data_IF_833677725658
#
_entry.id   IF_833677725658
#
_cell.length_a   1.000
_cell.length_b   1.000
_cell.length_c   1.000
_cell.angle_alpha   90.00
_cell.angle_beta   90.00
_cell.angle_gamma   90.00
#
_symmetry.space_group_name_H-M   'P 1'
#
loop_
_entity.id
_entity.type
_entity.pdbx_description
1 polymer ?
#
# COMPACT_ATOMS: atom_id res chain seq x y z
N UNK A 1 21.08 0.58 15.89
CA UNK A 1 20.02 0.17 16.56
C UNK A 1 19.01 0.97 16.50
N UNK A 2 17.65 0.73 15.93
CA UNK A 2 16.39 1.68 15.75
C UNK A 2 15.84 1.40 17.03
N UNK A 3 15.84 1.39 18.42
CA UNK A 3 15.45 0.85 19.44
C UNK A 3 14.30 2.32 20.22
N UNK A 4 14.53 3.47 19.41
CA UNK A 4 13.70 4.56 19.58
C UNK A 4 13.23 4.67 18.16
N UNK A 5 11.19 4.73 18.69
CA UNK A 5 9.99 4.49 17.09
C UNK A 5 9.48 5.99 17.54
N UNK A 6 9.07 6.35 16.65
CA UNK A 6 7.91 6.99 16.54
C UNK A 6 7.34 7.04 15.44
N UNK A 7 5.80 6.65 15.75
CA UNK A 7 5.27 6.41 14.79
C UNK A 7 4.07 8.17 14.79
N UNK A 8 4.47 8.31 13.35
CA UNK A 8 3.36 9.97 13.18
C UNK A 8 2.15 9.41 12.53
N UNK A 9 0.64 9.96 13.08
CA UNK A 9 -0.64 9.55 12.64
C UNK A 9 -1.07 8.41 13.59
N UNK A 10 -0.45 8.19 14.33
CA UNK A 10 -0.82 7.11 15.56
C UNK A 10 -2.10 7.10 15.99
N UNK A 11 -3.04 7.50 15.58
CA UNK A 11 -4.60 7.70 16.03
C UNK A 11 -5.56 7.42 14.30
N UNK A 12 -4.91 7.24 13.43
CA UNK A 12 -5.28 7.16 12.06
C UNK A 12 -5.67 5.23 11.50
N UNK A 13 -6.44 5.22 10.90
CA UNK A 13 -7.21 3.48 10.53
C UNK A 13 -5.56 3.14 10.40
N UNK A 14 -4.72 3.56 9.15
CA UNK A 14 -3.24 3.00 8.53
C UNK A 14 -2.55 2.81 10.11
N UNK A 15 -2.35 3.73 10.83
CA UNK A 15 -1.55 3.97 12.20
C UNK A 15 -2.16 2.54 13.40
N UNK A 16 -3.33 2.43 13.18
CA UNK A 16 -3.91 1.43 14.21
C UNK A 16 -3.18 0.07 14.03
N UNK A 17 -3.15 -0.07 12.32
CA UNK A 17 -2.46 -1.16 11.62
C UNK A 17 -1.41 -1.19 12.12
N UNK A 18 -0.32 -0.41 11.75
CA UNK A 18 0.63 -0.33 12.31
C UNK A 18 1.29 -0.82 13.58
N UNK A 19 0.92 -0.11 14.63
CA UNK A 19 1.48 -0.38 15.79
C UNK A 19 0.55 -1.68 15.89
N UNK A 20 -0.52 -3.05 15.19
CA UNK A 20 -0.80 -3.96 15.45
C UNK A 20 -0.10 -4.98 14.80
N UNK A 21 0.80 -4.35 14.01
CA UNK A 21 2.01 -5.37 12.98
C UNK A 21 2.74 -5.22 13.91
N UNK A 22 3.45 -3.75 14.54
CA UNK A 22 4.60 -3.81 15.41
C UNK A 22 4.39 -4.99 16.50
N UNK A 23 3.32 -5.42 16.94
CA UNK A 23 3.04 -6.30 17.81
C UNK A 23 3.35 -7.75 17.48
N UNK A 24 2.35 -7.94 16.40
CA UNK A 24 2.08 -9.26 15.16
C UNK A 24 3.65 -9.69 15.41
N UNK A 25 4.18 -9.03 14.75
CA UNK A 25 5.75 -9.24 13.84
C UNK A 25 7.16 -9.26 15.23
N UNK A 26 6.62 -8.84 16.35
CA UNK A 26 7.47 -8.54 17.11
C UNK A 26 8.41 -7.83 17.30
N UNK A 27 8.57 -6.23 16.87
CA UNK A 27 9.23 -5.56 16.07
C UNK A 27 10.32 -5.23 17.08
N UNK A 28 11.70 -5.36 16.95
CA UNK A 28 12.64 -4.79 17.78
C UNK A 28 12.91 -3.60 18.60
N UNK A 29 11.37 -2.82 18.90
CA UNK A 29 12.31 -1.49 19.80
C UNK A 29 11.57 -1.55 20.84
N UNK A 30 12.36 -0.87 21.67
CA UNK A 30 12.58 -0.39 23.41
C UNK A 30 11.52 0.59 23.45
N UNK A 31 11.38 1.44 22.52
CA UNK A 31 10.51 2.85 23.08
C UNK A 31 9.83 2.75 21.97
N UNK A 32 8.39 3.23 22.33
CA UNK A 32 7.86 4.14 21.13
C UNK A 32 6.70 5.34 21.30
N UNK A 33 7.43 6.31 20.80
CA UNK A 33 6.40 7.75 20.73
C UNK A 33 5.21 7.73 19.67
N UNK A 34 4.12 7.65 20.47
CA UNK A 34 3.05 8.06 19.68
C UNK A 34 2.52 9.21 18.83
N UNK A 35 2.82 9.57 17.91
CA UNK A 35 2.69 10.95 17.14
C UNK A 35 1.01 11.51 16.32
N UNK A 36 0.46 12.35 16.64
CA UNK A 36 -0.37 12.77 16.01
C UNK A 36 -0.71 14.44 15.95
N UNK A 37 -2.14 14.71 15.79
CA UNK A 37 -2.11 16.35 15.70
C UNK A 37 -2.34 17.01 17.37
N UNK A 38 -2.41 17.85 17.31
CA UNK A 38 -3.06 18.63 18.56
C UNK A 38 -4.56 18.52 19.13
N UNK A 39 -5.52 18.33 18.13
CA UNK A 39 -6.61 16.98 18.79
C UNK A 39 -6.40 16.13 19.31
N UNK A 40 -5.79 14.87 19.08
CA UNK A 40 -5.35 13.93 19.42
C UNK A 40 -4.58 13.86 20.45
N UNK A 41 -3.79 15.22 20.44
CA UNK A 41 -2.83 14.84 22.14
C UNK A 41 -3.57 14.65 23.44
N UNK A 42 -2.77 13.71 24.54
CA UNK A 42 -3.50 13.37 25.61
C UNK A 42 -4.66 11.79 25.53
N UNK A 43 -4.41 11.85 24.39
CA UNK A 43 -5.20 10.18 23.97
C UNK A 43 -4.13 9.31 24.61
N UNK A 44 -4.83 8.19 25.41
CA UNK A 44 -4.13 7.22 25.93
C UNK A 44 -4.43 5.51 25.26
N UNK A 45 -3.68 5.40 24.56
CA UNK A 45 -3.66 4.17 23.65
C UNK A 45 -2.68 3.05 24.02
N UNK A 46 -3.38 1.78 24.48
CA UNK A 46 -2.41 0.73 24.65
C UNK A 46 -1.43 -0.32 23.55
N UNK A 47 -0.11 -0.03 24.23
CA UNK A 47 0.64 -0.96 23.29
C UNK A 47 1.73 -2.13 24.00
N UNK A 48 1.33 -3.29 23.59
CA UNK A 48 1.81 -4.12 24.13
C UNK A 48 1.64 -4.40 25.65
N UNK A 49 0.38 -3.75 26.16
CA UNK A 49 -0.06 -3.85 27.63
C UNK A 49 0.47 -2.03 28.39
N UNK A 50 0.86 -1.63 27.61
CA UNK A 50 1.41 -0.29 28.07
C UNK A 50 0.40 0.66 27.63
N UNK A 51 0.02 1.48 28.37
CA UNK A 51 -0.59 2.80 28.12
C UNK A 51 0.17 3.76 27.80
N UNK A 52 0.38 4.00 26.88
CA UNK A 52 1.32 5.27 26.14
C UNK A 52 0.46 6.24 25.58
N UNK A 53 0.44 7.88 26.06
CA UNK A 53 -0.18 8.88 25.78
C UNK A 53 0.18 9.27 24.33
N UNK A 54 -0.74 9.80 23.69
CA UNK A 54 -0.38 10.59 22.36
C UNK A 54 0.50 11.91 22.59
N UNK A 55 1.30 11.84 21.83
CA UNK A 55 1.60 13.51 21.74
C UNK A 55 1.58 14.13 20.59
N UNK A 56 1.44 15.57 21.21
CA UNK A 56 1.31 16.35 19.94
C UNK A 56 2.40 16.56 18.89
N UNK A 57 2.44 16.29 17.30
CA UNK A 57 3.36 16.51 16.38
C UNK A 57 4.18 17.80 16.69
N UNK A 58 5.31 18.04 17.32
CA UNK A 58 6.03 19.37 16.99
C UNK A 58 7.43 18.90 16.66
N UNK A 59 8.42 19.35 16.15
CA UNK A 59 9.68 19.26 15.90
C UNK A 59 10.76 18.54 17.11
N UNK A 60 10.16 18.84 17.93
CA UNK A 60 10.56 18.32 19.35
C UNK A 60 10.42 17.17 19.67
N UNK A 61 9.52 16.63 19.11
CA UNK A 61 9.19 15.43 19.13
C UNK A 61 9.99 14.06 18.94
N UNK A 62 10.95 14.50 17.84
CA UNK A 62 11.59 13.90 17.00
C UNK A 62 12.96 13.50 17.74
N UNK A 63 13.06 14.27 18.69
CA UNK A 63 14.36 14.43 19.47
C UNK A 63 14.55 12.81 20.48
N UNK A 64 15.83 12.19 20.04
CA UNK A 64 15.72 10.79 20.45
C UNK A 64 14.98 10.00 20.04
N UNK A 65 14.74 10.17 18.81
CA UNK A 65 13.93 9.13 17.95
C UNK A 65 15.09 8.58 16.62
N UNK A 66 15.14 7.09 16.67
CA UNK A 66 16.02 6.70 15.34
C UNK A 66 15.19 6.35 14.27
N UNK A 67 13.91 5.84 14.47
CA UNK A 67 13.03 5.60 13.27
C UNK A 67 12.00 6.21 13.09
N UNK A 68 11.33 6.63 12.10
CA UNK A 68 10.07 7.42 11.92
C UNK A 68 9.31 6.24 11.08
N UNK A 69 7.72 6.07 11.47
CA UNK A 69 7.17 5.05 10.95
C UNK A 69 6.00 6.44 10.78
N UNK A 70 5.92 6.82 9.34
CA UNK A 70 4.41 7.84 9.32
C UNK A 70 3.76 7.29 7.89
N UNK A 71 1.92 7.63 8.50
CA UNK A 71 1.17 7.83 7.93
C UNK A 71 0.56 8.65 7.97
N UNK A 72 0.60 9.78 6.77
CA UNK A 72 -0.15 10.97 6.65
C UNK A 72 -0.31 11.43 5.49
N UNK A 73 -1.49 12.59 5.34
CA UNK A 73 -1.35 12.83 3.94
C UNK A 73 -0.21 13.93 3.40
N UNK A 74 0.36 14.11 2.29
CA UNK A 74 1.34 14.29 1.83
C UNK A 74 1.74 15.98 1.96
N UNK A 75 0.74 16.85 2.44
CA UNK A 75 0.96 18.34 3.37
C UNK A 75 1.43 17.78 4.69
N UNK A 76 1.39 16.91 5.45
CA UNK A 76 1.66 16.66 6.54
C UNK A 76 3.10 16.34 6.68
N UNK A 77 3.63 15.51 5.45
CA UNK A 77 4.88 14.91 5.61
C UNK A 77 5.53 15.87 4.76
N UNK A 78 5.30 16.69 3.86
CA UNK A 78 6.13 17.58 3.69
C UNK A 78 6.60 18.72 4.77
N UNK A 79 5.87 18.97 6.09
CA UNK A 79 6.14 19.51 6.74
C UNK A 79 6.94 19.06 7.41
N UNK A 80 6.87 17.76 8.45
CA UNK A 80 7.74 16.94 9.35
C UNK A 80 8.73 16.47 9.45
N UNK A 81 8.79 15.70 7.91
CA UNK A 81 9.58 14.71 7.69
C UNK A 81 11.07 15.38 7.53
N UNK A 82 11.12 16.66 7.01
CA UNK A 82 12.30 17.85 7.38
C UNK A 82 12.99 17.47 9.05
N UNK A 83 11.59 18.11 9.42
CA UNK A 83 12.35 18.29 10.81
C UNK A 83 12.81 16.80 11.93
N UNK A 84 12.06 15.93 11.19
CA UNK A 84 12.93 14.28 11.81
C UNK A 84 14.20 13.99 11.30
N UNK A 85 14.29 14.21 9.98
CA UNK A 85 15.59 14.12 9.45
C UNK A 85 16.91 14.85 9.90
N UNK A 86 16.42 16.03 9.74
CA UNK A 86 17.53 17.45 10.59
C UNK A 86 18.07 17.05 12.11
N UNK A 87 17.06 16.15 12.96
CA UNK A 87 17.73 15.11 13.96
C UNK A 87 18.22 14.05 13.90
N UNK A 88 18.31 13.10 12.37
CA UNK A 88 19.23 12.06 12.24
C UNK A 88 18.42 10.54 12.03
N UNK A 89 16.68 11.23 12.44
CA UNK A 89 15.79 10.38 12.42
C UNK A 89 15.49 9.48 11.07
N UNK A 90 15.94 8.38 10.82
CA UNK A 90 15.30 7.48 9.31
C UNK A 90 13.77 7.84 9.45
N UNK A 91 13.92 8.39 8.45
CA UNK A 91 11.67 8.10 7.93
C UNK A 91 11.43 6.84 7.14
N UNK A 92 10.58 6.34 7.24
CA UNK A 92 9.57 5.50 6.84
C UNK A 92 8.48 6.21 6.01
N UNK A 93 7.66 6.73 5.27
CA UNK A 93 6.59 7.42 4.89
C UNK A 93 6.15 6.86 3.81
N UNK A 94 4.67 6.63 4.63
CA UNK A 94 3.81 6.09 3.21
C UNK A 94 3.06 7.13 2.59
N UNK A 95 3.20 8.75 2.70
CA UNK A 95 2.23 9.62 1.60
C UNK A 95 3.01 9.34 0.46
N UNK A 96 2.26 10.02 -0.15
CA UNK A 96 2.97 10.56 -1.90
C UNK A 96 3.90 11.43 -1.76
N UNK A 97 4.37 12.28 -0.73
CA UNK A 97 5.03 13.43 -1.20
C UNK A 97 6.60 13.53 -1.61
N UNK A 98 6.82 12.15 -1.23
CA UNK A 98 8.70 11.95 -1.41
C UNK A 98 8.60 10.87 -2.28
N UNK A 99 7.96 10.09 -2.59
CA UNK A 99 7.31 8.89 -3.99
C UNK A 99 8.64 8.70 -4.83
N UNK A 100 8.66 10.13 -5.73
CA UNK A 100 9.44 10.09 -7.34
C UNK A 100 10.47 11.30 -6.69
N UNK A 101 10.67 11.35 -5.18
CA UNK A 101 12.55 11.83 -5.33
C UNK A 101 13.39 10.90 -5.16
N UNK A 102 14.49 11.55 -6.57
CA UNK A 102 15.30 10.71 -7.02
C UNK A 102 15.98 9.96 -5.81
N UNK A 103 16.61 10.72 -4.52
CA UNK A 103 17.33 10.64 -3.75
C UNK A 103 16.52 9.46 -2.49
N UNK A 104 15.24 9.39 -2.35
CA UNK A 104 14.33 8.92 -1.88
C UNK A 104 13.93 7.63 -2.28
N UNK A 105 14.55 6.63 -1.71
CA UNK A 105 14.63 4.92 -2.34
C UNK A 105 12.64 4.14 -2.23
N UNK A 106 12.04 3.92 -3.23
CA UNK A 106 10.67 3.67 -3.40
C UNK A 106 10.86 1.98 -2.83
N UNK A 107 9.94 1.21 -1.64
CA UNK A 107 10.74 -0.08 -1.50
C UNK A 107 9.60 -0.76 -1.22
N UNK A 108 9.42 -1.57 -1.81
CA UNK A 108 8.42 -2.64 -1.78
C UNK A 108 9.30 -4.09 -1.30
N UNK A 109 9.65 -4.79 0.13
CA UNK A 109 10.53 -5.57 0.39
C UNK A 109 10.77 -7.10 -0.18
N UNK A 110 9.70 -7.35 -1.18
CA UNK A 110 9.74 -8.39 -2.15
C UNK A 110 10.49 -8.57 -3.59
N UNK A 111 10.29 -6.90 -3.61
CA UNK A 111 10.24 -6.45 -5.49
C UNK A 111 11.77 -6.43 -5.28
N UNK A 112 12.40 -5.24 -3.99
CA UNK A 112 13.13 -4.18 -4.43
C UNK A 112 14.25 -4.28 -3.35
N UNK A 113 14.17 -5.07 -2.25
CA UNK A 113 14.90 -5.06 -1.03
C UNK A 113 16.13 -4.05 -0.69
N UNK A 114 16.89 -4.30 -1.69
CA UNK A 114 18.27 -3.73 -1.74
C UNK A 114 18.65 -2.16 -1.57
N UNK A 115 17.33 -1.80 -2.24
CA UNK A 115 17.11 -0.41 -2.41
C UNK A 115 16.81 0.28 -0.91
N UNK A 116 16.58 -0.19 -0.05
CA UNK A 116 17.07 0.71 1.17
C UNK A 116 17.70 0.81 1.91
N UNK A 117 19.45 0.14 1.61
CA UNK A 117 20.03 0.33 1.55
C UNK A 117 20.66 2.25 1.11
N UNK A 118 20.13 2.49 0.30
CA UNK A 118 20.24 3.44 -0.29
C UNK A 118 19.96 5.22 -0.01
N UNK A 119 18.92 4.81 1.12
CA UNK A 119 18.43 6.23 1.87
C UNK A 119 19.10 6.97 2.40
N UNK A 120 19.27 8.60 2.03
CA UNK A 120 19.80 9.71 3.13
C UNK A 120 18.20 10.41 3.44
N UNK A 121 17.75 9.14 4.72
CA UNK A 121 17.26 9.58 6.19
C UNK A 121 15.79 9.43 5.78
N UNK A 122 15.14 9.04 4.28
CA UNK A 122 13.73 8.78 3.77
C UNK A 122 13.79 7.89 3.52
N UNK A 123 12.81 6.88 3.54
CA UNK A 123 12.38 5.72 2.46
C UNK A 123 10.95 5.55 2.46
N UNK A 124 10.22 5.69 1.12
CA UNK A 124 8.81 5.96 0.57
C UNK A 124 8.48 4.64 0.67
N UNK A 125 7.43 4.09 1.21
CA UNK A 125 5.89 3.19 1.09
C UNK A 125 5.09 3.68 -0.53
N UNK A 126 4.83 2.70 -1.26
CA UNK A 126 4.23 3.06 -3.01
C UNK A 126 2.75 3.25 -2.23
N UNK A 127 2.27 3.44 -3.34
CA UNK A 127 0.46 3.25 -3.25
C UNK A 127 -0.09 1.74 -2.99
N UNK A 128 -1.07 1.76 -2.38
CA UNK A 128 -1.66 0.54 -1.97
C UNK A 128 -1.54 -0.49 -3.56
N UNK A 129 -2.29 0.26 -4.71
CA UNK A 129 -2.53 -0.35 -5.36
C UNK A 129 -1.48 -0.64 -6.61
N UNK A 130 -0.20 -0.19 -6.46
CA UNK A 130 1.08 -0.51 -6.90
C UNK A 130 1.70 -1.48 -6.01
N UNK A 131 1.70 -1.21 -4.99
CA UNK A 131 2.38 -2.06 -4.42
C UNK A 131 1.71 -3.83 -4.52
N UNK A 132 0.73 -3.98 -4.35
CA UNK A 132 -0.03 -5.31 -4.85
C UNK A 132 -0.18 -5.86 -6.21
N UNK A 133 0.48 -4.81 -7.05
CA UNK A 133 0.64 -5.24 -8.49
C UNK A 133 2.01 -5.53 -8.75
N UNK A 134 2.96 -4.79 -8.40
CA UNK A 134 4.05 -5.05 -8.07
C UNK A 134 4.86 -6.21 -7.62
N UNK A 135 4.23 -6.55 -6.65
CA UNK A 135 4.11 -7.99 -5.84
C UNK A 135 3.67 -8.80 -6.42
N UNK A 136 3.10 -8.98 -7.10
CA UNK A 136 2.52 -9.87 -8.43
C UNK A 136 3.03 -10.22 -9.53
N UNK A 137 3.60 -8.93 -9.81
CA UNK A 137 4.90 -9.01 -11.32
C UNK A 137 6.16 -9.42 -11.26
N UNK A 138 6.26 -9.15 -9.65
CA UNK A 138 8.08 -9.79 -9.48
C UNK A 138 8.30 -10.79 -9.86
N UNK A 139 7.52 -11.90 -9.55
CA UNK A 139 8.08 -13.47 -10.27
C UNK A 139 7.94 -13.17 -11.63
N UNK A 140 6.91 -12.88 -12.02
CA UNK A 140 6.61 -12.54 -13.38
C UNK A 140 7.54 -12.39 -14.35
N UNK A 141 8.58 -10.98 -13.95
CA UNK A 141 9.42 -10.09 -14.76
C UNK A 141 10.59 -11.15 -14.63
N UNK A 142 10.59 -11.37 -13.42
CA UNK A 142 12.38 -12.19 -13.05
C UNK A 142 12.17 -13.80 -13.89
N UNK A 143 11.29 -14.48 -14.04
CA UNK A 143 11.04 -15.46 -15.06
C UNK A 143 11.22 -14.99 -16.85
N UNK A 144 10.57 -13.83 -16.65
CA UNK A 144 10.35 -13.31 -18.48
C UNK A 144 10.13 -11.74 -18.36
N UNK A 145 11.25 -10.55 -18.23
CA UNK A 145 10.80 -9.62 -18.32
C UNK A 145 9.45 -8.56 -18.65
N UNK A 146 8.87 -8.53 -17.79
CA UNK A 146 7.67 -7.71 -18.20
C UNK A 146 7.60 -6.68 -19.40
N UNK A 147 6.88 -6.48 -20.59
CA UNK A 147 7.23 -5.49 -21.08
C UNK A 147 5.72 -4.24 -21.21
N UNK A 148 4.87 -4.79 -21.22
CA UNK A 148 3.47 -4.39 -20.81
C UNK A 148 2.22 -5.15 -19.95
N UNK A 149 2.01 -3.78 -19.12
CA UNK A 149 0.70 -4.36 -18.31
C UNK A 149 -0.41 -3.39 -18.44
N UNK A 150 -1.70 -4.06 -18.61
CA UNK A 150 -2.78 -3.74 -18.76
C UNK A 150 -3.48 -3.85 -17.35
N UNK A 151 -4.13 -3.05 -16.54
CA UNK A 151 -4.74 -3.08 -15.11
C UNK A 151 -5.82 -2.19 -14.93
N UNK A 152 -6.98 -2.47 -14.14
CA UNK A 152 -8.39 -1.87 -14.21
C UNK A 152 -8.32 -2.64 -12.54
N UNK A 153 -8.00 -0.90 -11.85
CA UNK A 153 -8.34 -1.48 -10.31
C UNK A 153 -10.34 -1.13 -10.42
N UNK A 154 -9.99 -2.37 -8.58
CA UNK A 154 -11.64 -2.06 -8.29
C UNK A 154 -11.31 -1.87 -6.63
N UNK A 155 -10.98 -0.51 -6.40
CA UNK A 155 -10.56 0.43 -5.30
C UNK A 155 -11.59 -0.38 -4.20
N UNK A 156 -10.94 -0.49 -2.83
CA UNK A 156 -12.44 -0.15 -1.45
C UNK A 156 -12.44 1.10 -1.30
N UNK A 157 -13.22 1.55 -0.08
CA UNK A 157 -13.42 2.79 0.22
C UNK A 157 -13.01 2.98 1.05
N UNK A 158 -12.15 2.48 1.96
CA UNK A 158 -10.92 2.49 2.80
C UNK A 158 -10.05 3.11 2.54
N UNK A 159 -9.72 2.74 1.36
CA UNK A 159 -9.01 3.43 0.38
C UNK A 159 -8.66 5.67 0.70
N UNK A 160 -10.12 5.82 0.76
CA UNK A 160 -9.88 7.32 1.10
C UNK A 160 -10.46 7.94 1.99
N UNK A 161 -9.92 6.26 3.53
CA UNK A 161 -10.06 7.18 4.98
C UNK A 161 -11.75 6.59 5.36
N UNK A 162 -11.57 6.96 6.84
CA UNK A 162 -13.19 6.71 7.69
C UNK A 162 -13.99 7.78 6.77
N UNK A 163 -13.52 8.66 5.85
CA UNK A 163 -14.97 9.62 5.15
C UNK A 163 -15.19 8.10 4.63
N UNK A 164 -14.63 7.96 3.40
CA UNK A 164 -14.72 6.93 2.68
C UNK A 164 -15.84 5.73 2.93
N UNK A 165 -15.25 5.41 4.05
CA UNK A 165 -16.02 4.37 4.57
C UNK A 165 -17.75 4.65 5.69
N UNK A 166 -17.71 5.83 5.54
CA UNK A 166 -19.10 5.98 6.31
C UNK A 166 -19.60 6.72 5.28
N UNK A 167 -19.36 6.93 4.16
CA UNK A 167 -20.04 6.90 2.79
C UNK A 167 -20.44 5.72 2.20
N UNK A 168 -19.58 4.62 2.03
CA UNK A 168 -20.38 3.56 1.86
C UNK A 168 -21.16 3.28 2.46
N UNK A 169 -21.20 3.19 3.38
CA UNK A 169 -22.07 2.53 4.73
C UNK A 169 -23.39 3.36 5.09
N UNK A 170 -23.75 4.77 4.81
CA UNK A 170 -24.29 5.39 5.40
C UNK A 170 -25.30 6.11 4.18
N UNK A 171 -24.46 6.08 2.97
CA UNK A 171 -24.88 5.86 1.59
C UNK A 171 -25.50 5.05 1.23
N UNK A 172 -25.14 3.73 1.78
CA UNK A 172 -26.44 2.78 0.97
C UNK A 172 -27.08 2.33 1.85
N UNK A 173 -27.40 2.72 3.31
CA UNK A 173 -28.52 3.04 3.84
C UNK A 173 -29.59 3.61 3.85
N UNK A 174 -29.29 4.66 3.17
CA UNK A 174 -29.93 5.95 2.89
C UNK A 174 -30.79 5.68 1.78
N UNK A 175 -29.97 4.94 0.88
CA UNK A 175 -30.01 4.82 -0.90
C UNK A 175 -31.39 3.41 -0.71
N UNK A 176 -31.05 2.39 0.65
CA UNK A 176 -32.50 1.67 0.77
C UNK A 176 -33.65 2.36 1.47
N UNK A 177 -33.56 2.71 2.05
CA UNK A 177 -34.26 3.91 2.56
C UNK A 177 -34.80 4.86 2.07
N UNK A 178 -34.45 5.01 0.72
CA UNK A 178 -34.84 6.56 -0.34
C UNK A 178 -34.86 7.47 0.44
N UNK A 179 -33.99 7.81 1.22
CA UNK A 179 -33.34 9.09 2.29
C UNK A 179 -32.23 9.87 1.25
N UNK A 180 -31.80 11.05 1.77
CA UNK A 180 -31.04 11.60 1.32
C UNK A 180 -30.00 11.38 1.97
N UNK A 181 -28.33 11.47 1.24
CA UNK A 181 -27.11 11.16 2.65
C UNK A 181 -25.98 12.44 1.74
N UNK A 182 -25.69 13.06 2.60
CA UNK A 182 -24.43 14.02 2.18
C UNK A 182 -23.00 13.41 2.07
N UNK A 183 -22.36 13.18 0.91
CA UNK A 183 -21.71 12.08 0.83
C UNK A 183 -20.08 13.02 0.98
N UNK A 184 -19.24 12.81 1.66
CA UNK A 184 -17.95 13.21 2.29
C UNK A 184 -16.98 13.24 1.57
N UNK A 185 -16.16 11.96 1.39
CA UNK A 185 -15.26 11.22 0.22
C UNK A 185 -15.57 11.85 -0.95
N UNK A 186 -16.59 11.82 -1.58
CA UNK A 186 -17.24 11.24 -2.66
C UNK A 186 -17.67 12.29 -3.64
N UNK A 187 -17.51 12.96 -4.58
CA UNK A 187 -18.52 13.69 -5.58
C UNK A 187 -19.52 13.08 -6.28
N UNK A 188 -19.41 11.59 -6.07
CA UNK A 188 -21.00 10.82 -6.77
C UNK A 188 -21.07 9.80 -5.48
N UNK A 189 -22.38 9.27 -5.17
CA UNK A 189 -22.71 8.44 -4.61
C UNK A 189 -22.00 6.97 -5.09
N UNK A 190 -21.52 6.37 -3.70
CA UNK A 190 -20.90 5.23 -3.79
C UNK A 190 -21.45 3.94 -3.53
N UNK A 191 -22.75 4.08 -3.29
CA UNK A 191 -23.54 3.60 -2.80
C UNK A 191 -24.20 2.76 -3.92
N UNK A 192 -24.03 1.68 -4.58
CA UNK A 192 -24.61 1.00 -5.52
C UNK A 192 -23.75 1.23 -6.97
N UNK A 193 -22.49 2.32 -7.02
CA UNK A 193 -22.45 2.55 -7.99
C UNK A 193 -20.69 2.49 -8.52
N UNK A 194 -20.18 2.19 -9.47
CA UNK A 194 -18.97 2.19 -9.51
C UNK A 194 -18.43 4.20 -10.02
N UNK A 195 -17.39 4.35 -9.45
CA UNK A 195 -16.65 5.60 -10.19
C UNK A 195 -15.36 5.32 -10.78
N UNK A 196 -15.13 5.93 -11.73
CA UNK A 196 -13.99 6.15 -12.90
C UNK A 196 -13.09 7.17 -12.57
N UNK A 197 -12.74 7.29 -11.24
CA UNK A 197 -12.16 8.64 -10.94
C UNK A 197 -11.72 8.77 -9.26
N UNK A 198 -9.91 8.31 -8.99
CA UNK A 198 -9.45 8.04 -8.04
C UNK A 198 -8.39 8.95 -8.09
N UNK A 199 -8.12 10.28 -7.05
CA UNK A 199 -7.03 11.63 -6.88
C UNK A 199 -7.82 12.61 -8.38
N UNK A 200 -7.13 13.07 -8.67
CA UNK A 200 -6.82 14.59 -9.35
C UNK A 200 -6.42 14.29 -10.90
N UNK A 201 -7.22 15.06 -11.68
CA UNK A 201 -6.80 15.28 -13.28
C UNK A 201 -5.03 15.24 -13.11
N UNK A 202 -4.00 14.52 -13.30
CA UNK A 202 -3.02 14.76 -13.51
C UNK A 202 -2.12 14.85 -15.21
N UNK A 203 -2.10 13.64 -15.94
CA UNK A 203 -1.27 13.89 -17.16
C UNK A 203 -2.36 13.18 -18.18
N UNK A 204 -2.47 14.23 -19.11
CA UNK A 204 -3.08 13.00 -20.79
C UNK A 204 -4.84 12.55 -20.43
N UNK A 205 -5.49 13.25 -19.32
CA UNK A 205 -6.54 12.68 -18.78
C UNK A 205 -6.39 11.78 -18.07
N UNK A 206 -5.46 11.18 -17.32
CA UNK A 206 -5.30 10.11 -16.60
C UNK A 206 -5.65 10.74 -15.17
N UNK A 207 -5.73 9.92 -14.11
CA UNK A 207 -5.56 10.85 -12.80
C UNK A 207 -4.24 10.52 -11.76
N UNK A 208 -4.42 11.32 -10.79
CA UNK A 208 -3.31 11.05 -10.05
C UNK A 208 -3.20 9.50 -9.27
N UNK A 209 -4.08 8.70 -8.93
CA UNK A 209 -3.80 7.53 -8.92
C UNK A 209 -3.55 6.75 -9.99
N UNK A 210 -3.93 6.74 -11.10
CA UNK A 210 -3.26 6.10 -12.71
C UNK A 210 -1.56 6.47 -13.17
N UNK A 211 -1.36 7.96 -12.59
CA UNK A 211 0.08 7.68 -12.75
C UNK A 211 1.04 7.63 -11.62
N UNK A 212 0.23 7.07 -10.35
CA UNK A 212 1.36 6.70 -9.14
C UNK A 212 1.72 5.40 -9.55
N UNK A 213 0.55 4.80 -10.12
CA UNK A 213 0.53 3.56 -10.76
C UNK A 213 2.10 3.15 -11.74
N UNK A 214 1.55 4.33 -12.66
CA UNK A 214 3.03 4.07 -13.69
C UNK A 214 4.07 4.48 -13.36
N UNK A 215 4.13 5.91 -12.28
CA UNK A 215 5.83 6.02 -11.89
C UNK A 215 6.44 5.56 -11.00
N UNK A 216 5.22 4.64 -9.94
CA UNK A 216 5.94 3.92 -8.77
C UNK A 216 6.21 2.51 -9.15
N UNK A 217 5.84 2.06 -10.63
CA UNK A 217 6.18 0.86 -11.23
C UNK A 217 7.63 1.00 -11.50
N UNK A 218 7.80 1.73 -12.51
CA UNK A 218 9.17 2.37 -13.28
C UNK A 218 9.96 2.63 -12.41
N UNK A 219 9.90 3.40 -10.86
CA UNK A 219 11.17 3.61 -10.08
C UNK A 219 10.70 2.17 -9.15
N UNK A 220 10.56 0.90 -8.90
CA UNK A 220 10.46 -0.04 -8.02
C UNK A 220 10.68 -1.10 -8.50
N UNK A 221 10.82 -0.61 -9.92
CA UNK A 221 11.31 -1.74 -10.87
C UNK A 221 12.95 -1.91 -11.64
N UNK A 222 13.22 -0.48 -11.64
CA UNK A 222 14.34 0.61 -12.11
C UNK A 222 14.61 0.36 -13.38
N UNK A 223 13.21 0.65 -14.13
CA UNK A 223 12.92 0.01 -15.39
C UNK A 223 11.85 0.42 -16.13
N UNK A 224 12.27 2.01 -16.64
CA UNK A 224 11.24 2.80 -17.68
C UNK A 224 10.76 2.09 -18.88
N UNK A 225 11.18 1.09 -19.13
CA UNK A 225 10.62 0.86 -20.04
C UNK A 225 9.21 -0.44 -20.35
N UNK A 226 8.99 -0.46 -19.12
CA UNK A 226 7.68 -1.03 -18.97
C UNK A 226 6.46 -0.22 -18.97
N UNK A 227 5.49 -0.48 -20.41
CA UNK A 227 4.74 0.25 -20.53
C UNK A 227 3.41 0.09 -19.53
N UNK A 228 2.74 0.87 -19.12
CA UNK A 228 2.00 0.63 -17.75
C UNK A 228 0.57 1.19 -18.14
N UNK A 229 -0.70 0.78 -18.39
CA UNK A 229 -2.22 1.37 -19.17
C UNK A 229 -2.89 0.96 -17.53
N UNK A 230 -3.05 1.94 -16.68
CA UNK A 230 -4.24 1.60 -15.77
C UNK A 230 -5.36 2.30 -15.73
N UNK A 231 -6.49 1.84 -15.35
CA UNK A 231 -7.55 2.70 -14.64
C UNK A 231 -8.23 2.23 -13.69
N UNK A 232 -7.98 3.20 -12.58
CA UNK A 232 -8.63 3.45 -11.24
C UNK A 232 -10.35 3.69 -10.98
N UNK A 233 -10.61 2.69 -10.78
CA UNK A 233 -12.17 3.01 -10.21
C UNK A 233 -12.39 2.44 -8.78
N UNK A 234 -13.25 3.28 -8.18
CA UNK A 234 -13.78 3.12 -6.75
C UNK A 234 -15.32 2.35 -7.07
N UNK A 235 -15.39 1.28 -5.78
CA UNK A 235 -16.35 0.10 -6.04
C UNK A 235 -17.25 0.24 -4.73
N UNK A 236 -18.07 -0.24 -4.48
CA UNK A 236 -18.93 -0.40 -3.31
C UNK A 236 -18.65 -1.77 -2.65
N UNK A 237 -17.05 -2.15 -2.21
CA UNK A 237 -16.21 -2.24 -1.15
C UNK A 237 -15.46 -1.83 -0.05
N UNK A 238 -16.04 -2.16 1.23
CA UNK A 238 -15.37 -2.05 2.46
C UNK A 238 -13.74 -1.75 2.53
N UNK A 239 -13.12 -2.88 2.41
CA UNK A 239 -11.62 -3.15 2.37
C UNK A 239 -11.28 -3.86 1.10
N UNK A 240 -10.02 -4.00 0.96
CA UNK A 240 -9.06 -5.04 -0.04
C UNK A 240 -9.48 -4.26 -1.51
N UNK A 241 -8.39 -3.86 -1.92
CA UNK A 241 -8.47 -3.40 -3.79
C UNK A 241 -8.21 -4.96 -4.33
N UNK A 242 -9.00 -5.22 -5.63
CA UNK A 242 -8.66 -5.96 -6.82
C UNK A 242 -8.45 -5.50 -7.47
N UNK A 243 -7.41 -6.04 -7.94
CA UNK A 243 -7.27 -5.87 -10.01
C UNK A 243 -7.34 -6.97 -10.92
N UNK A 244 -8.24 -6.36 -11.55
CA UNK A 244 -7.63 -7.24 -12.94
C UNK A 244 -6.27 -6.97 -13.93
N UNK A 245 -5.50 -8.31 -14.18
CA UNK A 245 -4.19 -7.38 -14.56
C UNK A 245 -3.79 -8.23 -15.73
N UNK A 246 -3.44 -7.56 -16.79
CA UNK A 246 -2.96 -8.07 -17.80
C UNK A 246 -1.62 -8.06 -18.20
N UNK A 247 -0.51 -8.96 -18.27
CA UNK A 247 0.91 -8.71 -18.19
C UNK A 247 1.32 -8.94 -19.91
N UNK A 248 1.89 -8.77 -20.96
CA UNK A 248 2.87 -9.34 -21.69
C UNK A 248 4.30 -9.33 -21.42
N UNK A 249 5.01 -10.53 -21.52
CA UNK A 249 6.41 -10.65 -21.47
C UNK A 249 7.18 -10.69 -22.01
N UNK A 250 8.42 -11.27 -22.16
CA UNK A 250 9.36 -11.24 -23.82
C UNK A 250 9.40 -12.46 -23.87
N UNK A 251 9.34 -13.29 -22.89
CA UNK A 251 8.96 -14.83 -23.55
C UNK A 251 7.81 -15.42 -22.79
N UNK A 252 7.13 -16.53 -23.96
CA UNK A 252 5.70 -17.00 -23.36
C UNK A 252 6.42 -17.64 -21.90
N UNK A 253 4.94 -17.45 -21.14
CA UNK A 253 4.92 -18.12 -19.62
C UNK A 253 3.58 -18.56 -19.60
N UNK A 254 3.62 -20.01 -19.17
CA UNK A 254 2.10 -20.29 -19.35
C UNK A 254 1.60 -20.25 -18.14
N UNK A 255 0.09 -20.70 -18.20
CA UNK A 255 -0.56 -20.62 -16.96
C UNK A 255 -0.46 -21.32 -16.11
N UNK A 256 0.27 -22.36 -15.95
CA UNK A 256 0.63 -23.68 -15.46
C UNK A 256 2.44 -22.95 -14.42
N UNK A 257 3.05 -22.53 -15.46
CA UNK A 257 4.25 -22.00 -14.96
C UNK A 257 3.75 -20.59 -14.20
N UNK A 258 3.19 -20.29 -14.21
CA UNK A 258 2.73 -18.36 -13.53
C UNK A 258 2.17 -18.95 -12.22
N UNK A 259 1.48 -19.94 -12.05
CA UNK A 259 0.87 -20.31 -10.98
C UNK A 259 2.17 -21.09 -9.62
N UNK A 260 2.96 -21.48 -10.35
CA UNK A 260 3.95 -22.32 -9.84
C UNK A 260 5.27 -20.70 -9.08
N UNK A 261 5.22 -20.08 -10.00
CA UNK A 261 6.17 -18.82 -10.09
C UNK A 261 5.29 -18.06 -8.40
N UNK A 262 3.81 -17.73 -8.88
CA UNK A 262 2.94 -17.27 -7.63
C UNK A 262 3.44 -18.04 -6.56
N UNK A 263 3.13 -19.54 -6.59
CA UNK A 263 3.00 -20.32 -5.32
C UNK A 263 4.44 -19.78 -4.79
N UNK A 264 5.40 -20.43 -5.30
CA UNK A 264 6.91 -20.15 -4.69
C UNK A 264 6.98 -19.02 -4.02
N UNK A 265 6.49 -17.02 -4.51
CA UNK A 265 7.23 -16.34 -4.14
C UNK A 265 6.85 -15.76 -2.72
N UNK A 266 7.42 -14.93 -1.96
CA UNK A 266 6.97 -14.89 -0.81
C UNK A 266 6.17 -13.51 -1.28
N UNK A 267 5.02 -13.60 0.27
CA UNK A 267 4.13 -12.84 0.50
C UNK A 267 2.86 -12.72 -0.82
N UNK A 268 2.87 -14.06 -1.60
CA UNK A 268 1.84 -14.42 -2.66
C UNK A 268 0.94 -15.86 -1.84
N UNK A 269 -0.19 -15.94 -2.17
CA UNK A 269 -0.97 -16.83 -1.76
C UNK A 269 -1.72 -16.97 -3.28
N UNK A 270 -1.89 -18.34 -3.82
CA UNK A 270 -2.59 -18.96 -5.00
C UNK A 270 -3.94 -19.18 -4.75
N UNK A 271 -5.24 -18.71 -5.20
CA UNK A 271 -6.35 -19.03 -4.73
C UNK A 271 -6.90 -19.22 -6.09
N UNK A 272 -7.05 -20.33 -6.45
CA UNK A 272 -7.06 -20.67 -8.30
C UNK A 272 -7.97 -21.79 -8.62
N UNK A 273 -9.29 -21.85 -8.19
CA UNK A 273 -9.45 -23.18 -8.37
C UNK A 273 -11.23 -23.21 -8.75
N UNK A 274 -11.07 -22.75 -10.31
CA UNK A 274 -12.41 -22.21 -11.12
C UNK A 274 -13.29 -23.41 -10.78
N UNK A 275 -13.49 -24.38 -10.76
CA UNK A 275 -14.09 -25.41 -10.69
C UNK A 275 -14.73 -25.63 -9.28
N UNK A 276 -14.72 -25.41 -8.58
CA UNK A 276 -14.92 -25.04 -7.17
C UNK A 276 -15.15 -23.74 -6.91
N UNK A 277 -15.35 -23.20 -7.65
CA UNK A 277 -15.64 -21.29 -7.35
C UNK A 277 -14.39 -20.76 -6.18
N UNK A 278 -13.34 -20.77 -6.12
CA UNK A 278 -12.00 -20.67 -5.43
C UNK A 278 -11.20 -19.48 -6.42
N UNK A 279 -11.74 -18.56 -5.73
CA UNK A 279 -10.54 -17.21 -6.65
C UNK A 279 -10.55 -15.79 -5.33
N UNK A 280 -10.15 -15.18 -5.16
CA UNK A 280 -9.66 -14.00 -4.26
C UNK A 280 -10.40 -13.21 -4.57
N UNK A 281 -11.04 -12.78 -3.08
CA UNK A 281 -12.53 -11.94 -3.33
C UNK A 281 -12.24 -10.81 -2.20
N UNK A 282 -12.51 -9.39 -2.13
CA UNK A 282 -12.32 -8.84 -1.07
C UNK A 282 -12.49 -9.72 0.61
N UNK A 283 -13.28 -10.28 0.75
CA UNK A 283 -14.35 -10.93 1.65
C UNK A 283 -13.09 -11.66 2.61
N UNK A 284 -12.44 -12.71 1.83
CA UNK A 284 -11.86 -13.79 2.13
C UNK A 284 -9.98 -13.27 2.43
N UNK A 285 -9.97 -12.37 1.37
CA UNK A 285 -8.64 -11.53 1.72
C UNK A 285 -8.14 -10.43 3.09
N UNK A 286 -9.79 -10.07 3.40
CA UNK A 286 -9.54 -8.93 4.45
C UNK A 286 -8.49 -9.50 5.97
N UNK A 287 -8.18 -8.51 6.18
CA UNK A 287 -7.53 -8.33 7.57
C UNK A 287 -6.06 -9.68 7.39
N UNK A 288 -5.76 -10.55 6.10
CA UNK A 288 -4.16 -10.66 5.72
C UNK A 288 -3.46 -9.97 5.12
N UNK A 289 -2.05 -10.11 4.90
CA UNK A 289 -0.88 -9.47 4.46
C UNK A 289 -0.20 -10.35 3.63
N UNK A 290 -0.96 -10.73 2.75
CA UNK A 290 -0.63 -11.43 1.57
C UNK A 290 -1.16 -10.90 0.35
N UNK A 291 -0.66 -10.66 -0.45
CA UNK A 291 -1.06 -10.34 -2.39
C UNK A 291 -1.80 -12.08 -2.40
N UNK A 292 -2.63 -11.90 -2.77
CA UNK A 292 -3.53 -13.23 -3.00
C UNK A 292 -4.24 -13.07 -5.16
N UNK A 293 -3.65 -14.16 -5.46
CA UNK A 293 -3.35 -14.25 -6.58
C UNK A 293 -4.19 -15.34 -7.35
N UNK A 294 -5.27 -14.79 -8.68
CA UNK A 294 -6.86 -16.37 -8.93
C UNK A 294 -6.77 -16.21 -10.29
N UNK A 295 -7.67 -16.78 -10.75
CA UNK A 295 -8.17 -16.63 -12.33
C UNK A 295 -6.84 -16.22 -13.73
N UNK A 296 -5.65 -17.03 -13.17
CA UNK A 296 -4.68 -17.29 -13.55
C UNK A 296 -4.83 -18.13 -15.28
N UNK A 297 -4.64 -17.68 -16.49
CA UNK A 297 -4.80 -17.69 -17.68
C UNK A 297 -3.90 -16.94 -18.96
N UNK A 298 -3.86 -17.95 -19.56
CA UNK A 298 -2.78 -17.22 -21.15
C UNK A 298 -4.30 -16.48 -21.64
N UNK A 299 -3.57 -15.24 -21.86
CA UNK A 299 -4.25 -13.91 -22.78
C UNK A 299 -4.59 -14.95 -24.33
N UNK A 300 -5.39 -14.70 -24.58
CA UNK A 300 -6.04 -14.76 -26.41
C UNK A 300 -5.62 -14.30 -27.25
N UNK A 301 -5.75 -13.08 -27.06
CA UNK A 301 -5.14 -11.80 -27.49
C UNK A 301 -3.79 -11.74 -27.78
N UNK A 302 -2.94 -12.35 -27.12
CA UNK A 302 -1.27 -12.06 -26.94
C UNK A 302 -0.53 -13.53 -26.96
N UNK A 303 0.20 -13.97 -27.87
CA UNK A 303 1.04 -15.02 -27.71
C UNK A 303 1.82 -15.06 -26.38
N UNK A 304 2.22 -13.53 -25.64
CA UNK A 304 2.79 -13.92 -24.37
C UNK A 304 2.11 -13.19 -23.53
N UNK A 305 1.04 -13.24 -23.44
CA UNK A 305 0.41 -12.16 -22.74
C UNK A 305 -0.39 -13.52 -21.38
N UNK A 306 -0.20 -12.84 -20.13
CA UNK A 306 -1.27 -13.43 -19.09
C UNK A 306 -2.20 -12.71 -18.42
N UNK A 307 -3.04 -13.41 -18.59
CA UNK A 307 -4.37 -12.50 -17.52
C UNK A 307 -4.30 -12.91 -16.07
N UNK A 308 -4.94 -12.19 -14.97
CA UNK A 308 -5.01 -12.95 -13.45
C UNK A 308 -5.42 -11.65 -12.86
N UNK A 309 -6.17 -12.65 -11.51
CA UNK A 309 -7.12 -11.36 -11.12
C UNK A 309 -6.12 -11.58 -9.70
N UNK A 310 -6.20 -10.17 -9.05
CA UNK A 310 -5.20 -9.91 -7.60
C UNK A 310 -5.68 -9.12 -6.88
N UNK A 311 -5.73 -9.44 -5.39
CA UNK A 311 -6.69 -9.12 -4.44
C UNK A 311 -5.71 -8.91 -3.01
N UNK A 312 -5.54 -7.49 -2.55
CA UNK A 312 -5.03 -7.20 -1.45
C UNK A 312 -5.37 -6.70 0.03
N UNK A 313 -5.74 -6.72 0.95
CA UNK A 313 -5.86 -5.71 2.15
C UNK A 313 -5.04 -4.49 1.86
N UNK A 314 -5.48 -3.19 1.07
CA UNK A 314 -4.96 -1.93 1.17
C UNK A 314 -4.22 -1.25 2.19
N UNK A 315 -5.10 -1.49 3.29
CA UNK A 315 -4.24 -1.17 4.84
C UNK A 315 -3.54 -1.92 5.49
N UNK A 316 -3.38 -2.92 5.33
CA UNK A 316 -2.22 -4.38 5.49
C UNK A 316 -1.28 -4.17 4.45
N UNK A 317 -1.00 -4.96 3.42
CA UNK A 317 0.02 -5.12 2.64
C UNK A 317 0.12 -3.74 1.84
N UNK A 318 -1.12 -3.72 1.17
CA UNK A 318 -0.75 -1.74 0.83
C UNK A 318 -0.45 -0.44 1.40
N UNK A 319 -0.18 -0.73 2.90
CA UNK A 319 0.55 -0.10 3.72
C UNK A 319 1.35 -0.42 4.83
N UNK A 320 0.06 -0.66 6.41
CA UNK A 320 1.11 -0.67 7.13
C UNK A 320 1.98 -2.40 7.47
N UNK A 321 1.71 -2.81 6.68
CA UNK A 321 2.60 -4.61 6.56
C UNK A 321 3.54 -3.86 5.73
N UNK A 322 3.68 -3.15 4.51
CA UNK A 322 4.44 -2.69 3.94
C UNK A 322 5.49 -1.87 4.52
N UNK A 323 5.40 -0.94 5.18
CA UNK A 323 5.78 0.03 5.78
C UNK A 323 6.70 -0.53 7.36
N UNK A 324 6.08 -1.37 7.81
CA UNK A 324 6.73 -2.63 9.01
C UNK A 324 7.82 -2.70 8.31
N UNK A 325 7.32 -4.15 7.52
CA UNK A 325 8.59 -4.68 6.47
C UNK A 325 9.93 -3.88 6.10
N UNK A 326 9.67 -2.35 5.74
CA UNK A 326 11.05 -1.76 5.17
C UNK A 326 11.39 -1.39 6.85
N UNK A 327 10.80 -0.82 7.79
CA UNK A 327 11.71 -1.09 8.97
C UNK A 327 12.10 -2.33 9.48
N UNK A 328 11.51 -3.45 9.12
CA UNK A 328 12.10 -4.60 9.74
C UNK A 328 13.57 -5.06 8.76
N UNK A 329 13.68 -4.40 7.56
CA UNK A 329 14.96 -4.57 6.97
C UNK A 329 15.95 -3.30 7.23
N UNK A 330 15.71 -2.49 7.45
CA UNK A 330 16.35 -1.54 8.15
C UNK A 330 16.83 -1.95 9.43
N UNK A 331 16.38 -2.63 10.27
CA UNK A 331 17.01 -3.12 11.28
C UNK A 331 18.03 -4.61 11.07
N UNK A 332 17.83 -5.55 10.21
CA UNK A 332 18.50 -6.17 9.95
C UNK A 332 19.95 -5.56 9.25
N UNK A 333 19.44 -4.85 8.09
CA UNK A 333 21.01 -4.58 7.22
C UNK A 333 21.84 -3.28 8.60
N UNK A 334 21.39 -2.80 9.74
CA UNK A 334 22.25 -2.58 10.37
C UNK A 334 23.10 -3.87 11.51
N UNK A 335 22.11 -4.84 12.13
CA UNK A 335 22.34 -5.45 12.38
C UNK A 335 23.78 -6.89 11.66
N UNK A 336 23.70 -6.67 10.29
CA UNK A 336 25.13 -6.99 9.44
C UNK A 336 26.49 -6.20 9.24
N UNK A 337 26.16 -4.80 9.92
CA UNK A 337 27.30 -3.97 9.80
C UNK A 337 27.71 -4.15 11.25
#
# INVERSE_FOLDING_TARGET
>A
MYANLALVGATGAVGTLVRQMLVERNFPCSNIKLLASARSAGKTIEFRGQPIVVEEMTPESFNDVDLVIASTPDDTALEFVPWAVERGCVVVDESGAWRMDPKVPLVVPEVNPQDVAKHEGIIASPNCSTTQMVVAMKPLHDAGRIRRVVVSTYQATSGAGLAGERDLEHGSKAKLENTAYDYEAFAHPIAFNVIPQIGSPKHEQYTSEEMKMVWETHKIFGDDSIAVCPTCVRVPVTNCHSESILVETEKKITADEAAKLFAAAPGITVMDDLSQGQYPMPLNCYQKDDVFIGRIREDLSSENGLAFWCVSDNLRKGAATNAVQIAELLVQSQATV
#
